data_IF_818809690330
#
_entry.id   IF_818809690330
#
_cell.length_a   1.000
_cell.length_b   1.000
_cell.length_c   1.000
_cell.angle_alpha   90.00
_cell.angle_beta   90.00
_cell.angle_gamma   90.00
#
_symmetry.space_group_name_H-M   'P 1'
#
loop_
_entity.id
_entity.type
_entity.pdbx_description
1 polymer ?
#
# COMPACT_ATOMS: atom_id res chain seq x y z
N UNK A 1 -29.02 1.81 23.35
CA UNK A 1 -28.36 2.02 22.70
C UNK A 1 -26.55 2.39 22.84
N UNK A 2 -25.30 1.70 22.87
CA UNK A 2 -24.34 2.12 23.21
C UNK A 2 -23.86 3.04 22.61
N UNK A 3 -23.31 4.16 22.69
CA UNK A 3 -22.36 5.51 22.09
C UNK A 3 -22.04 4.57 20.98
N UNK A 4 -22.00 5.69 19.69
CA UNK A 4 -21.05 5.60 18.69
C UNK A 4 -19.76 6.39 19.11
N UNK A 5 -19.22 5.31 18.22
CA UNK A 5 -17.34 5.69 18.31
C UNK A 5 -16.97 6.98 18.37
N UNK A 6 -16.49 7.55 18.88
CA UNK A 6 -15.34 8.91 18.48
C UNK A 6 -14.75 9.10 17.41
N UNK A 7 -15.20 9.99 16.52
CA UNK A 7 -14.45 10.16 14.73
C UNK A 7 -13.24 10.82 15.35
N UNK A 8 -11.78 10.51 14.83
CA UNK A 8 -10.87 11.18 15.08
C UNK A 8 -10.10 11.87 13.62
N UNK A 9 -9.64 12.77 13.79
CA UNK A 9 -9.30 13.26 12.39
C UNK A 9 -7.32 12.65 12.21
N UNK A 10 -7.40 12.11 11.30
CA UNK A 10 -5.94 11.11 11.28
C UNK A 10 -4.75 11.77 10.68
N UNK A 11 -3.90 11.39 11.15
CA UNK A 11 -2.70 12.22 11.29
C UNK A 11 -1.35 11.13 11.40
N UNK A 12 -0.17 11.51 10.73
CA UNK A 12 0.72 10.76 11.14
C UNK A 12 1.14 9.85 12.54
N UNK A 13 1.03 10.71 13.58
CA UNK A 13 1.27 10.22 15.04
C UNK A 13 -0.24 9.11 15.18
N UNK A 14 -1.02 9.35 15.11
CA UNK A 14 -1.92 8.23 14.90
C UNK A 14 -1.37 7.00 14.05
N UNK A 15 -0.96 7.31 12.94
CA UNK A 15 -0.46 5.99 12.33
C UNK A 15 0.76 5.51 13.05
N UNK A 16 1.76 6.19 13.44
CA UNK A 16 2.70 5.73 14.14
C UNK A 16 2.07 5.09 15.51
N UNK A 17 0.86 5.48 16.32
CA UNK A 17 -0.04 4.20 17.27
C UNK A 17 -0.26 3.21 17.53
N UNK A 18 -1.08 3.13 15.51
CA UNK A 18 -1.37 2.44 15.46
C UNK A 18 -0.18 0.93 15.12
N UNK A 19 0.63 1.71 14.18
CA UNK A 19 1.74 0.96 13.99
C UNK A 19 2.63 -0.09 15.10
N UNK A 20 2.69 0.64 15.96
CA UNK A 20 3.33 0.27 17.29
C UNK A 20 2.78 -0.61 18.15
N UNK A 21 1.12 -0.38 18.15
CA UNK A 21 0.00 -1.34 18.70
C UNK A 21 0.10 -2.69 17.99
N UNK A 22 0.59 -2.71 16.62
CA UNK A 22 0.56 -3.78 15.90
C UNK A 22 1.87 -4.66 15.63
N UNK A 23 3.11 -4.22 16.64
CA UNK A 23 4.16 -4.88 16.26
C UNK A 23 4.63 -4.69 15.10
N UNK A 24 4.44 -3.49 14.74
CA UNK A 24 5.17 -3.23 12.87
C UNK A 24 5.91 -1.92 13.00
N UNK A 25 7.53 -2.26 12.46
CA UNK A 25 8.47 -1.55 12.90
C UNK A 25 8.49 -0.54 12.02
N UNK A 26 8.98 0.55 11.61
CA UNK A 26 8.91 1.87 10.86
C UNK A 26 9.82 2.33 10.37
N UNK A 27 9.90 3.16 9.61
CA UNK A 27 11.19 4.58 9.21
C UNK A 27 10.56 5.75 8.92
N UNK A 28 11.17 6.61 8.16
CA UNK A 28 10.91 7.75 7.71
C UNK A 28 12.05 8.37 6.99
N UNK A 29 11.34 8.66 5.37
CA UNK A 29 12.40 8.96 4.33
C UNK A 29 12.95 10.26 4.49
N UNK A 30 13.85 11.09 4.06
CA UNK A 30 14.46 12.02 3.78
C UNK A 30 13.53 13.10 3.61
N UNK A 31 12.10 13.05 3.44
CA UNK A 31 11.44 14.66 3.25
C UNK A 31 10.35 14.16 4.27
N UNK A 32 10.69 12.95 5.42
CA UNK A 32 9.89 13.12 6.94
C UNK A 32 8.30 12.07 6.70
N UNK A 33 8.68 11.19 5.36
CA UNK A 33 7.28 10.50 5.41
C UNK A 33 7.42 9.25 5.82
N UNK A 34 7.01 9.02 6.58
CA UNK A 34 6.49 7.39 7.43
C UNK A 34 6.31 6.66 6.86
N UNK A 35 6.69 5.21 6.57
CA UNK A 35 6.64 4.17 5.68
C UNK A 35 7.39 3.23 6.97
N UNK A 36 6.98 1.65 6.29
CA UNK A 36 7.11 0.36 6.76
C UNK A 36 8.04 -0.31 5.33
N UNK A 37 9.59 -0.29 5.62
CA UNK A 37 10.20 -0.86 4.64
C UNK A 37 10.98 -2.09 5.25
N UNK A 38 11.04 -2.58 3.67
CA UNK A 38 11.43 -4.62 3.85
C UNK A 38 12.45 -4.99 2.46
N UNK A 39 13.01 -5.75 2.34
CA UNK A 39 13.59 -6.03 1.27
C UNK A 39 12.43 -6.45 0.07
N UNK A 40 11.31 -6.76 0.19
CA UNK A 40 10.27 -6.99 -1.03
C UNK A 40 9.58 -5.79 -1.46
N UNK A 41 9.47 -4.68 -0.57
CA UNK A 41 8.68 -3.40 -0.31
C UNK A 41 8.75 -2.48 0.84
N UNK A 42 8.22 -1.17 -0.18
CA UNK A 42 7.95 -0.26 1.09
C UNK A 42 6.64 -0.06 1.06
N UNK A 43 5.89 0.63 1.85
CA UNK A 43 4.55 1.27 2.38
C UNK A 43 4.53 2.49 2.97
N UNK A 44 3.98 3.43 2.25
CA UNK A 44 4.43 5.03 2.84
C UNK A 44 2.76 5.23 3.21
N UNK A 45 2.81 6.17 4.09
CA UNK A 45 1.35 6.29 5.05
C UNK A 45 1.48 7.90 4.26
N UNK A 46 0.84 8.57 3.47
CA UNK A 46 0.94 9.93 3.26
C UNK A 46 -0.19 10.71 3.30
N UNK A 47 -0.04 11.74 3.88
CA UNK A 47 -1.07 12.84 4.07
C UNK A 47 -1.41 14.10 2.99
N UNK A 48 -2.55 14.37 1.80
CA UNK A 48 -2.30 15.45 1.08
C UNK A 48 -2.83 16.46 1.18
N UNK A 49 -1.15 17.40 0.56
CA UNK A 49 -1.72 18.64 1.00
C UNK A 49 -2.51 19.41 1.40
N UNK A 50 -4.16 19.03 0.56
CA UNK A 50 -5.72 19.31 0.51
C UNK A 50 -6.18 18.76 2.15
N UNK A 51 -5.78 18.01 3.18
CA UNK A 51 -5.96 17.84 4.47
C UNK A 51 -6.61 16.50 4.25
N UNK A 52 -7.67 16.14 3.38
CA UNK A 52 -8.79 15.58 3.62
C UNK A 52 -8.33 14.22 2.68
N UNK A 53 -7.21 13.92 2.51
CA UNK A 53 -6.95 12.28 1.80
C UNK A 53 -5.89 11.91 2.33
N UNK A 54 -6.08 10.24 2.50
CA UNK A 54 -4.92 9.88 3.26
C UNK A 54 -4.94 8.56 1.96
N UNK A 55 -3.33 8.36 1.80
CA UNK A 55 -2.77 7.80 0.83
C UNK A 55 -2.04 6.56 1.58
N UNK A 56 -2.57 5.36 1.08
CA UNK A 56 -1.36 4.32 1.41
C UNK A 56 -0.80 3.52 0.09
N UNK A 57 0.28 3.84 0.27
CA UNK A 57 1.02 3.66 -1.19
C UNK A 57 2.08 2.67 -1.09
N UNK A 58 2.22 1.38 -2.15
CA UNK A 58 3.25 0.06 -2.03
C UNK A 58 4.52 0.61 -3.04
N UNK A 59 5.36 0.54 -2.69
CA UNK A 59 6.39 0.28 -3.99
C UNK A 59 6.80 -1.37 -3.41
N UNK A 60 6.96 -1.79 -5.08
CA UNK A 60 7.32 -3.16 -4.75
C UNK A 60 8.84 -3.38 -5.22
N UNK A 61 9.75 -3.96 -4.78
CA UNK A 61 11.32 -3.47 -5.12
C UNK A 61 11.56 -4.14 -6.57
N UNK A 62 10.65 -5.33 -6.74
CA UNK A 62 11.27 -5.99 -8.22
C UNK A 62 11.42 -5.45 -9.40
N UNK A 63 12.14 -4.87 -9.96
CA UNK A 63 12.22 -4.38 -11.31
C UNK A 63 11.90 -5.30 -12.42
N UNK A 64 11.24 -4.84 -13.59
CA UNK A 64 10.75 -5.00 -14.70
C UNK A 64 11.10 -4.46 -15.99
N UNK A 65 11.85 -5.37 -16.89
CA UNK A 65 11.99 -4.83 -18.11
C UNK A 65 11.00 -4.86 -18.72
N UNK A 66 11.00 -3.60 -20.23
CA UNK A 66 9.96 -3.13 -21.02
C UNK A 66 9.16 -4.47 -21.73
N UNK A 67 9.80 -5.80 -21.86
CA UNK A 67 9.23 -6.92 -22.44
C UNK A 67 8.97 -7.72 -21.34
N UNK A 68 8.94 -7.70 -20.40
CA UNK A 68 8.13 -8.24 -19.47
C UNK A 68 6.56 -7.68 -19.10
N UNK A 69 6.57 -6.54 -19.37
CA UNK A 69 5.31 -5.76 -19.26
C UNK A 69 4.15 -6.11 -20.07
N UNK A 70 3.99 -6.91 -21.17
CA UNK A 70 3.00 -7.42 -21.31
C UNK A 70 2.30 -9.00 -20.14
N UNK A 71 3.09 -9.56 -19.80
CA UNK A 71 2.80 -10.11 -18.92
C UNK A 71 2.23 -10.42 -17.90
N UNK A 72 3.30 -8.76 -17.44
CA UNK A 72 2.84 -8.18 -16.17
C UNK A 72 1.49 -7.66 -15.86
N UNK A 73 1.33 -6.85 -16.73
CA UNK A 73 0.01 -6.04 -16.80
C UNK A 73 -1.14 -7.30 -16.79
N UNK A 74 -1.08 -8.63 -17.18
CA UNK A 74 -1.96 -9.31 -17.22
C UNK A 74 -1.86 -10.24 -16.30
N UNK A 75 -0.79 -10.63 -14.76
CA UNK A 75 -1.01 -10.32 -13.92
C UNK A 75 -1.74 -9.59 -13.11
N UNK A 76 -1.09 -8.48 -13.46
CA UNK A 76 -1.79 -6.75 -12.39
C UNK A 76 -3.38 -7.19 -12.29
N UNK A 77 -3.88 -6.88 -13.84
CA UNK A 77 -5.43 -7.24 -14.11
C UNK A 77 -5.64 -8.51 -13.26
N UNK A 78 -5.62 -9.81 -13.18
CA UNK A 78 -5.36 -11.19 -12.58
C UNK A 78 -6.20 -10.22 -10.93
N UNK A 79 -5.23 -10.22 -10.79
CA UNK A 79 -4.84 -9.75 -9.02
C UNK A 79 -6.51 -8.98 -8.94
N UNK A 80 -6.47 -7.25 -9.79
CA UNK A 80 -7.30 -6.53 -9.46
C UNK A 80 -8.86 -6.59 -9.95
N UNK A 81 -8.82 -8.01 -10.71
CA UNK A 81 -10.42 -8.62 -11.12
C UNK A 81 -10.36 -9.42 -9.92
N UNK A 82 -9.93 -10.28 -9.32
CA UNK A 82 -10.14 -11.08 -7.96
C UNK A 82 -10.21 -10.90 -6.77
N UNK A 83 -9.18 -9.58 -6.47
CA UNK A 83 -9.26 -9.51 -5.06
C UNK A 83 -9.57 -7.83 -4.46
N UNK A 84 -10.18 -7.65 -3.79
CA UNK A 84 -10.53 -6.16 -3.33
C UNK A 84 -8.87 -5.38 -3.27
N UNK A 85 -7.69 -5.46 -2.45
CA UNK A 85 -6.70 -4.87 -1.94
C UNK A 85 -5.67 -5.87 -2.67
N UNK A 86 -4.59 -5.27 -2.64
CA UNK A 86 -4.34 -4.13 -2.52
C UNK A 86 -4.77 -3.45 -4.82
N UNK A 87 -5.49 -2.81 -4.79
CA UNK A 87 -5.35 -2.04 -6.11
C UNK A 87 -3.53 -1.66 -6.93
N UNK A 88 -3.25 -2.77 -7.97
CA UNK A 88 -2.31 -2.13 -8.62
C UNK A 88 -1.95 -1.72 -10.16
N UNK A 89 -0.96 -1.16 -10.30
CA UNK A 89 -0.38 -0.85 -11.55
C UNK A 89 0.53 -1.00 -11.57
N UNK A 90 1.54 -0.59 -12.89
CA UNK A 90 2.75 -0.70 -13.67
C UNK A 90 3.00 0.79 -13.85
N UNK A 91 4.11 1.08 -13.56
CA UNK A 91 4.62 2.14 -13.56
C UNK A 91 6.07 2.85 -13.84
N UNK A 92 5.99 3.18 -15.27
CA UNK A 92 7.40 3.22 -16.17
C UNK A 92 7.85 4.45 -16.12
N UNK A 93 8.89 4.76 -15.01
CA UNK A 93 9.80 6.45 -15.00
C UNK A 93 10.32 6.02 -16.72
N UNK A 94 11.20 7.18 -16.57
CA UNK A 94 11.63 7.77 -18.08
C UNK A 94 13.46 7.01 -18.02
N UNK A 95 13.89 6.34 -16.79
CA UNK A 95 14.99 5.50 -17.14
C UNK A 95 14.05 3.69 -17.28
N UNK A 96 13.25 3.60 -18.37
CA UNK A 96 12.79 2.21 -18.86
C UNK A 96 12.33 1.07 -17.87
N UNK A 97 12.81 1.24 -16.44
CA UNK A 97 12.84 0.37 -15.36
C UNK A 97 11.36 0.30 -15.18
N UNK A 98 10.48 -0.36 -15.10
CA UNK A 98 9.18 -0.83 -14.89
C UNK A 98 8.94 -1.21 -13.49
N UNK A 99 8.50 -0.36 -12.20
CA UNK A 99 8.06 -0.93 -11.08
C UNK A 99 6.51 -1.07 -10.97
N UNK A 100 6.28 -2.07 -9.75
CA UNK A 100 4.85 -2.12 -9.39
C UNK A 100 4.44 -1.38 -8.24
N UNK A 101 3.36 -0.88 -8.52
CA UNK A 101 2.77 0.07 -7.30
C UNK A 101 1.45 -0.19 -7.01
N UNK A 102 1.20 -0.36 -5.60
CA UNK A 102 -0.06 -0.91 -5.01
C UNK A 102 -0.66 0.59 -3.97
N UNK A 103 -1.94 0.94 -4.49
CA UNK A 103 -2.30 2.24 -3.86
C UNK A 103 -4.02 1.83 -3.76
N UNK A 104 -4.24 2.58 -2.33
CA UNK A 104 -5.88 3.39 -1.82
C UNK A 104 -5.55 4.65 -1.52
N UNK A 105 -6.71 5.18 -2.08
CA UNK A 105 -6.86 6.51 -1.08
C UNK A 105 -8.07 6.57 -0.20
N UNK A 106 -8.71 7.30 0.97
CA UNK A 106 -9.32 7.33 1.86
C UNK A 106 -9.77 8.87 1.62
N UNK A 107 -10.67 9.03 1.87
CA UNK A 107 -11.27 10.72 1.71
C UNK A 107 -11.30 10.82 3.53
N UNK A 108 -10.80 11.36 4.86
CA UNK A 108 -10.79 11.38 5.95
C UNK A 108 -11.20 13.07 6.54
N UNK A 109 -11.61 13.58 5.68
CA UNK A 109 -11.89 15.10 6.05
C UNK A 109 -13.39 15.04 6.69
N UNK A 110 -14.39 14.27 6.75
CA UNK A 110 -14.88 14.15 8.42
C UNK A 110 -14.63 13.48 9.47
N UNK A 111 -13.38 13.02 9.33
CA UNK A 111 -13.21 12.45 10.53
C UNK A 111 -13.20 10.79 10.23
N UNK A 112 -12.62 10.10 10.80
CA UNK A 112 -12.44 7.94 10.74
C UNK A 112 -12.71 7.81 12.50
N UNK A 113 -13.07 6.42 12.50
CA UNK A 113 -12.66 6.12 14.10
C UNK A 113 -11.59 5.62 14.26
N UNK A 114 -10.80 5.62 15.03
CA UNK A 114 -9.66 4.56 15.02
C UNK A 114 -9.43 3.73 14.57
N UNK A 115 -10.64 2.42 15.00
CA UNK A 115 -10.93 1.39 14.16
C UNK A 115 -11.25 0.99 13.01
N UNK A 116 -11.31 1.97 12.58
CA UNK A 116 -11.73 1.70 11.13
C UNK A 116 -10.03 2.41 10.93
N UNK A 117 -9.19 2.95 11.42
CA UNK A 117 -8.11 3.30 10.71
C UNK A 117 -7.10 2.46 10.86
N UNK A 118 -7.10 1.87 12.01
CA UNK A 118 -6.29 0.37 12.28
C UNK A 118 -6.45 -0.86 11.55
N UNK A 119 -8.00 -1.11 10.85
CA UNK A 119 -8.71 -1.98 10.16
C UNK A 119 -7.95 -2.23 8.71
N UNK A 120 -7.99 -0.11 8.22
CA UNK A 120 -7.60 -0.17 6.82
C UNK A 120 -5.66 -1.02 7.24
N UNK A 121 -5.29 0.04 8.03
CA UNK A 121 -3.45 0.07 8.10
C UNK A 121 -3.34 -1.56 8.01
N UNK A 122 -3.92 -2.40 9.40
CA UNK A 122 -3.15 -3.72 9.14
C UNK A 122 -3.79 -4.38 8.37
N UNK A 123 -4.82 -4.05 7.01
CA UNK A 123 -5.14 -5.43 6.43
C UNK A 123 -4.48 -4.46 5.41
N UNK A 124 -3.69 -3.42 4.64
CA UNK A 124 -3.43 -3.17 3.52
C UNK A 124 -1.24 -4.03 3.77
N UNK A 125 -1.14 -3.76 4.65
CA UNK A 125 -0.07 -4.09 5.24
C UNK A 125 0.29 -5.88 4.73
N UNK A 126 -1.02 -6.46 5.35
CA UNK A 126 -0.96 -7.92 5.00
C UNK A 126 -1.58 -8.09 3.40
N UNK A 127 -2.28 -7.67 2.80
CA UNK A 127 -2.40 -7.82 1.33
C UNK A 127 -1.27 -7.46 0.44
N UNK A 128 -0.71 -5.73 0.67
CA UNK A 128 0.50 -5.91 0.32
C UNK A 128 1.39 -7.20 0.13
N UNK A 129 1.97 -7.60 1.72
CA UNK A 129 2.54 -8.59 1.35
C UNK A 129 2.63 -10.08 0.67
N UNK A 130 0.94 -9.93 0.74
CA UNK A 130 0.03 -11.05 0.22
C UNK A 130 0.46 -11.24 -1.79
N UNK A 131 0.13 -9.61 -1.89
CA UNK A 131 0.30 -9.49 -3.24
C UNK A 131 1.73 -10.01 -4.11
N UNK A 132 2.64 -9.36 -3.71
CA UNK A 132 4.09 -9.65 -3.47
C UNK A 132 4.24 -11.15 -3.46
N UNK A 133 3.96 -12.19 -2.91
CA UNK A 133 4.02 -13.36 -2.42
C UNK A 133 3.67 -14.05 -4.21
N UNK A 134 1.92 -13.86 -3.89
CA UNK A 134 1.37 -14.22 -5.12
C UNK A 134 1.98 -13.94 -6.70
N UNK A 135 2.45 -12.58 -6.71
CA UNK A 135 2.77 -11.81 -8.21
C UNK A 135 3.91 -12.83 -8.27
N UNK A 136 5.05 -12.91 -7.09
CA UNK A 136 6.13 -13.76 -7.78
C UNK A 136 5.95 -15.67 -7.96
N UNK A 137 5.10 -15.78 -7.38
CA UNK A 137 4.70 -17.07 -7.47
C UNK A 137 3.88 -17.25 -8.93
N UNK A 138 3.00 -15.91 -9.38
CA UNK A 138 2.57 -16.07 -10.71
C UNK A 138 3.29 -15.87 -11.58
N UNK A 139 4.93 -14.90 -11.33
CA UNK A 139 5.17 -14.75 -12.40
C UNK A 139 6.24 -16.33 -12.82
N UNK A 140 6.72 -16.91 -11.81
CA UNK A 140 7.51 -17.89 -11.63
C UNK A 140 6.87 -19.46 -12.95
N UNK A 141 5.69 -19.73 -12.77
CA UNK A 141 4.52 -20.56 -13.32
C UNK A 141 5.03 -20.08 -14.83
N UNK A 142 5.37 -18.92 -15.43
CA UNK A 142 4.87 -18.79 -17.32
C UNK A 142 6.56 -19.07 -17.65
N UNK A 143 7.62 -19.19 -16.77
CA UNK A 143 8.74 -19.21 -17.59
C UNK A 143 9.26 -20.43 -17.32
N UNK A 144 8.31 -21.38 -17.31
CA UNK A 144 8.17 -22.69 -17.38
C UNK A 144 7.49 -23.61 -18.51
#
# INVERSE_FOLDING_TARGET
MSPSPAVVQPDQELIIEILNELDIEFTFDSDGDLAISTDALTVFFLFGAEGDLFTIRTFYDRHYTIDEKPLLLTALNEWNTDTMWPKVYAFTPDNGIIRVIGDAQLYIGAGVTREHLTTIVAHWVRFAIKFHRWLSDRLSFEVD
#
